data_IF_657706829830
#
_entry.id   IF_657706829830
#
_cell.length_a   1.000
_cell.length_b   1.000
_cell.length_c   1.000
_cell.angle_alpha   90.00
_cell.angle_beta   90.00
_cell.angle_gamma   90.00
#
_symmetry.space_group_name_H-M   'P 1'
#
loop_
_entity.id
_entity.type
_entity.pdbx_description
1 polymer ?
#
# COMPACT_ATOMS: atom_id res chain seq x y z
N UNK A 1 -0.37 11.20 -33.80
CA UNK A 1 -1.08 11.43 -32.50
C UNK A 1 -1.98 10.62 -31.88
N UNK A 2 -2.59 10.32 -31.00
CA UNK A 2 -2.83 8.78 -30.07
C UNK A 2 -4.43 9.62 -29.44
N UNK A 3 -4.24 8.54 -28.18
CA UNK A 3 -5.52 8.56 -27.14
C UNK A 3 -6.03 10.17 -27.29
N UNK A 4 -7.18 10.16 -27.25
CA UNK A 4 -7.54 12.16 -26.85
C UNK A 4 -8.65 12.02 -25.68
N UNK A 5 -8.38 12.95 -25.03
CA UNK A 5 -9.18 13.44 -23.29
C UNK A 5 -10.46 13.94 -23.84
N UNK A 6 -10.51 14.14 -24.83
CA UNK A 6 -12.07 14.97 -25.39
C UNK A 6 -13.16 14.66 -25.43
N UNK A 7 -14.11 15.39 -24.77
CA UNK A 7 -15.65 14.90 -24.86
C UNK A 7 -16.17 15.05 -26.30
N UNK A 8 -15.39 15.22 -26.93
CA UNK A 8 -16.81 15.91 -28.76
C UNK A 8 -16.89 14.46 -29.57
N UNK A 9 -15.99 13.62 -28.88
CA UNK A 9 -15.78 12.28 -29.98
C UNK A 9 -17.14 11.20 -29.63
N UNK A 10 -17.21 11.93 -28.38
CA UNK A 10 -18.55 10.87 -27.75
C UNK A 10 -19.85 11.21 -27.84
N UNK A 11 -21.23 11.10 -27.91
CA UNK A 11 -22.60 12.27 -28.23
C UNK A 11 -23.04 12.46 -27.11
N UNK A 12 -23.52 13.67 -27.92
CA UNK A 12 -24.59 14.39 -26.62
C UNK A 12 -25.22 13.90 -25.41
N UNK A 13 -25.56 14.91 -24.90
CA UNK A 13 -26.65 13.72 -23.48
C UNK A 13 -27.74 13.54 -24.30
N UNK A 14 -28.58 13.93 -25.64
CA UNK A 14 -29.47 14.07 -25.86
C UNK A 14 -29.38 12.97 -26.96
N UNK A 15 -28.06 11.92 -27.13
CA UNK A 15 -27.92 10.97 -28.11
C UNK A 15 -27.51 11.51 -29.22
N UNK A 16 -27.04 12.79 -30.00
CA UNK A 16 -27.02 13.33 -31.05
C UNK A 16 -25.53 12.96 -31.68
N UNK A 17 -25.38 12.58 -32.37
CA UNK A 17 -23.57 13.02 -33.05
C UNK A 17 -22.96 14.02 -33.51
N UNK A 18 -22.28 14.26 -32.33
CA UNK A 18 -21.71 15.92 -32.94
C UNK A 18 -20.65 15.49 -33.98
N UNK A 19 -20.88 16.41 -34.98
CA UNK A 19 -19.86 17.01 -36.03
C UNK A 19 -18.73 16.85 -36.28
N UNK A 20 -17.53 16.64 -36.63
CA UNK A 20 -16.11 17.07 -36.31
C UNK A 20 -15.77 18.23 -36.81
N UNK A 21 -15.59 18.74 -36.20
CA UNK A 21 -15.15 20.53 -36.01
C UNK A 21 -13.38 20.84 -36.20
N UNK A 22 -12.43 19.85 -35.38
CA UNK A 22 -11.48 19.74 -35.52
C UNK A 22 -10.61 19.22 -35.26
N UNK A 23 -9.33 18.22 -35.63
CA UNK A 23 -8.41 17.63 -35.80
C UNK A 23 -7.90 17.67 -33.99
N UNK A 24 -7.17 16.85 -33.16
CA UNK A 24 -7.02 16.16 -31.97
C UNK A 24 -5.99 17.86 -31.58
N UNK A 25 -5.74 17.72 -30.61
CA UNK A 25 -4.86 18.93 -29.96
C UNK A 25 -4.03 18.49 -28.91
N UNK A 26 -2.47 18.93 -28.54
CA UNK A 26 -1.91 18.18 -27.64
C UNK A 26 -2.12 18.56 -26.57
N UNK A 27 -3.22 19.46 -26.08
CA UNK A 27 -3.18 19.69 -24.65
C UNK A 27 -4.85 18.52 -23.91
N UNK A 28 -5.41 18.10 -25.21
CA UNK A 28 -6.07 16.79 -25.08
C UNK A 28 -5.61 15.29 -24.90
N UNK A 29 -3.95 15.31 -25.16
CA UNK A 29 -3.74 14.16 -25.50
C UNK A 29 -4.01 13.15 -24.09
N UNK A 30 -3.79 11.49 -24.38
CA UNK A 30 -3.75 10.98 -23.20
C UNK A 30 -2.56 10.46 -23.71
N UNK A 31 -2.10 9.07 -22.70
CA UNK A 31 -1.11 7.95 -22.95
C UNK A 31 -1.42 6.87 -22.35
N UNK A 32 -0.98 5.73 -22.69
CA UNK A 32 -1.30 4.76 -22.43
C UNK A 32 -1.04 4.65 -20.73
N UNK A 33 -1.69 3.50 -20.23
CA UNK A 33 -1.43 3.03 -18.88
C UNK A 33 -0.24 2.88 -18.54
N UNK A 34 0.04 2.92 -17.00
CA UNK A 34 1.29 2.15 -16.80
C UNK A 34 1.41 0.64 -16.48
N UNK A 35 0.09 -0.24 -16.20
CA UNK A 35 -0.08 -1.13 -15.75
C UNK A 35 1.52 -1.71 -14.35
N UNK A 36 1.69 -1.11 -13.63
CA UNK A 36 2.64 -1.23 -12.61
C UNK A 36 2.61 -2.71 -12.36
N UNK A 37 3.82 -3.68 -12.27
CA UNK A 37 3.57 -4.59 -11.40
C UNK A 37 4.58 -4.92 -10.60
N UNK A 38 4.51 -5.93 -9.47
CA UNK A 38 5.18 -6.37 -8.61
C UNK A 38 6.94 -6.49 -8.83
N UNK A 39 7.95 -6.33 -8.25
CA UNK A 39 9.07 -6.38 -9.24
C UNK A 39 10.17 -5.72 -8.70
N UNK A 40 11.52 -5.88 -9.10
CA UNK A 40 12.97 -4.86 -9.21
C UNK A 40 12.45 -3.61 -9.49
N UNK A 41 12.95 -2.35 -9.00
CA UNK A 41 12.21 -1.08 -8.86
C UNK A 41 12.93 -0.76 -10.22
N UNK A 42 11.83 -0.27 -11.42
CA UNK A 42 11.60 0.11 -12.70
C UNK A 42 11.04 1.49 -12.93
N UNK A 43 11.21 2.23 -13.01
CA UNK A 43 10.56 3.96 -13.11
C UNK A 43 10.88 4.81 -14.24
N UNK A 44 10.24 4.72 -14.98
CA UNK A 44 10.54 5.72 -16.60
C UNK A 44 10.13 7.45 -16.08
N UNK A 45 11.02 8.06 -16.54
CA UNK A 45 10.33 9.76 -16.47
C UNK A 45 9.82 10.27 -17.84
N UNK A 46 8.36 10.75 -17.34
CA UNK A 46 7.68 11.22 -18.76
C UNK A 46 7.33 12.51 -18.66
N UNK A 47 8.03 13.29 -19.64
CA UNK A 47 7.84 14.70 -19.92
C UNK A 47 6.68 15.05 -20.08
N UNK A 48 5.84 16.26 -19.39
CA UNK A 48 4.64 16.49 -19.27
C UNK A 48 4.19 18.43 -19.90
N UNK A 49 3.40 18.60 -19.74
CA UNK A 49 3.07 20.14 -20.30
C UNK A 49 3.87 20.74 -19.26
N UNK A 50 4.37 22.17 -19.78
CA UNK A 50 4.94 23.09 -19.18
C UNK A 50 6.49 22.50 -18.65
N UNK A 51 6.90 21.73 -19.10
CA UNK A 51 8.67 20.73 -18.93
C UNK A 51 8.51 19.95 -17.78
N UNK A 52 7.24 19.89 -16.71
CA UNK A 52 7.33 19.34 -15.41
C UNK A 52 7.58 17.97 -16.10
N UNK A 53 7.80 16.68 -14.91
CA UNK A 53 7.96 15.12 -15.28
C UNK A 53 7.01 14.86 -14.47
N UNK A 54 6.73 13.37 -14.48
CA UNK A 54 6.03 12.51 -13.90
C UNK A 54 7.18 11.34 -14.14
N UNK A 55 6.36 10.47 -12.90
CA UNK A 55 7.39 9.24 -12.78
C UNK A 55 6.40 7.75 -12.80
N UNK A 56 6.67 7.42 -13.73
CA UNK A 56 5.71 6.13 -14.73
C UNK A 56 6.64 4.96 -13.87
N UNK A 57 6.24 4.36 -12.54
CA UNK A 57 6.52 3.21 -12.63
C UNK A 57 6.10 1.80 -13.38
N UNK A 58 6.93 0.55 -14.06
CA UNK A 58 6.99 -0.19 -14.37
C UNK A 58 6.95 -1.09 -13.56
N UNK A 59 7.80 -1.21 -12.35
CA UNK A 59 8.04 -2.35 -11.55
C UNK A 59 8.16 -1.90 -10.05
N UNK A 60 8.03 -2.22 -8.97
CA UNK A 60 8.38 -1.58 -7.90
C UNK A 60 8.24 -3.04 -6.64
N UNK A 61 9.14 -2.76 -5.48
CA UNK A 61 8.76 -4.08 -4.80
C UNK A 61 8.50 -3.68 -3.19
N UNK A 62 8.79 -2.10 -3.08
CA UNK A 62 8.54 -2.19 -1.82
C UNK A 62 7.90 -0.51 -2.05
N UNK A 63 7.45 -0.04 -0.79
CA UNK A 63 6.65 1.08 -0.64
C UNK A 63 6.51 1.90 1.00
N UNK A 64 6.04 2.74 0.91
CA UNK A 64 5.75 3.19 2.24
C UNK A 64 4.57 3.27 2.83
N UNK A 65 4.13 2.40 3.77
CA UNK A 65 3.41 1.80 4.41
C UNK A 65 3.16 2.81 5.80
N UNK A 66 1.77 3.36 6.16
CA UNK A 66 1.60 3.62 7.36
C UNK A 66 0.86 2.61 8.17
N UNK A 67 1.54 2.78 9.55
CA UNK A 67 0.38 2.06 10.65
C UNK A 67 -0.06 3.50 11.40
N UNK A 68 -1.51 3.44 11.28
CA UNK A 68 -2.46 4.45 11.39
C UNK A 68 -2.82 4.97 12.70
N UNK A 69 -2.95 3.49 13.83
CA UNK A 69 -2.94 4.18 15.02
C UNK A 69 -1.31 4.43 15.95
N UNK A 70 -0.88 3.68 15.22
CA UNK A 70 0.54 4.23 15.96
C UNK A 70 1.50 5.25 15.38
N UNK A 71 0.60 6.31 14.53
CA UNK A 71 1.42 7.73 13.91
C UNK A 71 2.74 7.15 13.22
N UNK A 72 2.96 5.79 12.52
CA UNK A 72 4.50 6.08 12.05
C UNK A 72 4.19 5.07 10.98
N UNK A 73 5.39 5.21 9.93
CA UNK A 73 5.56 4.79 9.20
C UNK A 73 6.69 4.21 8.58
N UNK A 74 6.98 2.67 7.26
CA UNK A 74 8.14 2.18 7.48
C UNK A 74 7.71 1.90 5.97
N UNK A 75 8.91 1.59 5.62
CA UNK A 75 9.32 1.28 3.59
C UNK A 75 9.30 -0.33 4.11
N UNK A 76 8.20 -1.18 3.44
CA UNK A 76 7.82 -2.46 3.44
C UNK A 76 8.00 -3.09 2.22
N UNK A 77 8.24 -4.37 1.78
CA UNK A 77 7.94 -4.72 0.66
C UNK A 77 6.55 -5.22 0.25
N UNK A 78 6.20 -4.88 -1.02
CA UNK A 78 5.04 -5.30 -1.43
C UNK A 78 5.08 -6.97 -1.90
N UNK A 79 3.98 -7.51 -1.42
CA UNK A 79 4.40 -9.36 -1.61
C UNK A 79 3.17 -9.87 -2.45
N UNK A 80 2.12 -9.11 -2.38
CA UNK A 80 1.26 -9.50 -3.71
C UNK A 80 -0.37 -8.75 -3.44
N UNK A 81 -0.99 -8.39 -4.45
CA UNK A 81 -2.33 -7.66 -4.73
C UNK A 81 -3.14 -8.74 -4.36
N UNK A 82 -4.09 -8.64 -3.31
CA UNK A 82 -5.75 -9.63 -2.84
C UNK A 82 -6.68 -9.39 -3.31
N UNK A 83 -6.96 -8.28 -3.57
CA UNK A 83 -8.23 -7.60 -3.53
C UNK A 83 -8.13 -6.14 -4.90
N UNK A 84 -8.55 -5.82 -5.41
CA UNK A 84 -8.65 -4.88 -6.12
C UNK A 84 -10.41 -4.39 -6.23
N UNK A 85 -11.35 -3.19 -5.96
CA UNK A 85 -12.28 -2.87 -6.06
C UNK A 85 -12.72 -2.56 -8.11
N UNK A 86 -12.27 -2.42 -8.42
CA UNK A 86 -12.68 -2.12 -9.89
C UNK A 86 -12.34 -3.11 -11.31
N UNK A 87 -11.82 -3.74 -10.80
CA UNK A 87 -11.55 -4.99 -11.73
C UNK A 87 -10.39 -6.80 -11.32
N UNK A 88 -11.03 -7.52 -11.41
CA UNK A 88 -10.51 -8.89 -11.10
C UNK A 88 -8.79 -9.20 -11.81
N UNK A 89 -9.17 -8.64 -12.79
CA UNK A 89 -7.80 -8.91 -13.86
C UNK A 89 -6.51 -8.21 -12.81
N UNK A 90 -6.64 -7.00 -12.03
CA UNK A 90 -5.65 -6.31 -11.57
C UNK A 90 -5.21 -7.38 -10.49
N UNK A 91 -5.96 -8.07 -10.09
CA UNK A 91 -5.33 -9.47 -8.63
C UNK A 91 -5.01 -9.76 -9.72
N UNK A 92 -5.56 -11.00 -10.30
CA UNK A 92 -4.77 -12.01 -11.05
C UNK A 92 -3.03 -11.32 -11.77
N UNK A 93 -2.95 -10.32 -12.59
CA UNK A 93 -1.66 -9.63 -12.64
C UNK A 93 -1.09 -8.85 -12.03
N UNK A 94 -0.90 -9.41 -10.42
CA UNK A 94 -0.10 -8.40 -9.53
C UNK A 94 -0.17 -6.90 -9.79
N UNK A 95 -1.42 -6.19 -10.28
CA UNK A 95 -0.64 -5.25 -10.77
C UNK A 95 -1.04 -3.94 -9.73
N UNK A 96 -0.26 -2.95 -9.33
CA UNK A 96 -0.23 -1.97 -8.66
C UNK A 96 -1.08 -0.81 -9.08
N UNK A 97 -2.45 -0.36 -8.48
CA UNK A 97 -2.64 0.93 -8.65
C UNK A 97 -3.69 1.47 -7.26
N UNK A 98 -3.99 2.47 -7.48
CA UNK A 98 -4.31 3.35 -6.09
C UNK A 98 -5.46 2.29 -6.14
N UNK A 99 -6.04 1.99 -4.59
CA UNK A 99 -6.92 1.72 -4.18
C UNK A 99 -6.59 -0.14 -3.98
N UNK A 100 -5.87 -0.57 -4.73
CA UNK A 100 -5.12 -1.87 -4.37
C UNK A 100 -5.04 -2.70 -3.07
N UNK A 101 -5.37 -3.60 -2.85
CA UNK A 101 -5.40 -3.89 -1.54
C UNK A 101 -4.43 -4.85 -1.30
N UNK A 102 -3.21 -4.60 -0.56
CA UNK A 102 -2.35 -5.65 -1.02
C UNK A 102 -1.87 -6.23 0.65
N UNK A 103 -0.80 -7.01 0.27
CA UNK A 103 0.05 -7.92 1.39
C UNK A 103 1.17 -7.48 1.46
N UNK A 104 1.11 -6.90 2.73
CA UNK A 104 2.67 -6.14 3.08
C UNK A 104 3.71 -7.15 4.13
N UNK A 105 4.67 -6.75 3.61
CA UNK A 105 5.93 -7.63 4.83
C UNK A 105 5.46 -6.93 6.06
N UNK A 106 5.74 -7.40 7.45
CA UNK A 106 4.67 -7.11 8.72
C UNK A 106 5.99 -6.87 9.61
N UNK A 107 7.79 -7.21 9.10
CA UNK A 107 8.57 -7.47 9.82
C UNK A 107 9.39 -6.01 10.47
N UNK A 108 9.18 -4.85 9.45
CA UNK A 108 9.74 -3.64 10.07
C UNK A 108 8.71 -2.97 10.89
N UNK A 109 7.59 -3.45 10.84
CA UNK A 109 6.36 -3.09 11.70
C UNK A 109 6.29 -3.81 13.48
N UNK A 110 6.84 -4.95 13.21
CA UNK A 110 7.37 -5.78 14.22
C UNK A 110 8.33 -5.07 15.12
N UNK A 111 9.33 -5.19 14.09
CA UNK A 111 10.85 -4.59 14.67
C UNK A 111 10.64 -3.15 15.62
N UNK A 112 9.61 -2.27 15.14
CA UNK A 112 9.59 -1.00 16.04
C UNK A 112 8.55 -1.10 17.00
N UNK A 113 7.68 -2.13 16.98
CA UNK A 113 6.67 -2.28 17.86
C UNK A 113 7.49 -2.99 19.07
N UNK A 114 8.22 -3.88 18.77
CA UNK A 114 8.97 -4.65 20.05
C UNK A 114 10.22 -3.51 20.75
N UNK A 115 10.75 -2.51 19.69
CA UNK A 115 11.63 -1.57 20.43
C UNK A 115 10.60 -0.51 21.02
N UNK A 116 9.69 -0.48 20.80
CA UNK A 116 8.59 1.09 21.11
C UNK A 116 7.93 0.89 22.61
N UNK A 117 7.28 -1.10 22.85
CA UNK A 117 6.83 -1.02 23.71
C UNK A 117 7.19 -2.25 24.70
N UNK A 118 8.47 -2.94 24.04
CA UNK A 118 9.18 -3.87 24.89
C UNK A 118 8.52 -5.03 24.87
N UNK A 119 7.59 -5.23 23.89
CA UNK A 119 6.21 -6.62 24.24
C UNK A 119 6.38 -7.17 22.88
N UNK A 120 6.68 -8.38 22.35
CA UNK A 120 6.91 -9.13 21.29
C UNK A 120 5.66 -8.79 20.68
N UNK A 121 5.07 -8.46 19.55
CA UNK A 121 3.69 -9.15 18.71
C UNK A 121 3.43 -10.11 17.44
N UNK A 122 2.88 -11.07 17.90
CA UNK A 122 2.57 -12.02 16.91
C UNK A 122 2.93 -12.94 16.88
N UNK A 123 4.16 -13.35 18.42
CA UNK A 123 4.64 -14.76 18.32
C UNK A 123 3.97 -15.98 19.27
N UNK A 124 2.85 -15.97 18.89
CA UNK A 124 2.08 -17.16 19.92
C UNK A 124 2.45 -18.48 19.39
N UNK A 125 2.42 -18.86 18.41
CA UNK A 125 3.23 -20.28 17.91
C UNK A 125 4.46 -20.48 18.03
N UNK A 126 5.24 -19.36 18.20
CA UNK A 126 7.27 -19.38 17.53
C UNK A 126 7.45 -19.18 19.40
N UNK A 127 6.69 -19.33 20.26
CA UNK A 127 7.21 -19.23 21.91
C UNK A 127 8.63 -19.76 22.21
N UNK A 128 8.34 -21.79 21.57
CA UNK A 128 9.32 -22.54 21.76
C UNK A 128 10.63 -22.48 21.08
N UNK A 129 10.75 -21.59 19.89
CA UNK A 129 11.88 -21.32 19.08
C UNK A 129 12.49 -19.97 19.37
N UNK A 130 11.55 -19.29 20.01
CA UNK A 130 12.09 -17.38 20.16
C UNK A 130 12.43 -17.43 21.58
N UNK A 131 12.47 -18.52 22.65
CA UNK A 131 13.23 -18.13 24.36
C UNK A 131 14.50 -18.38 24.14
N UNK A 132 15.61 -18.69 22.82
CA UNK A 132 16.62 -19.14 22.31
C UNK A 132 17.39 -17.72 21.93
N UNK A 133 16.53 -17.01 20.67
CA UNK A 133 17.11 -15.32 20.67
C UNK A 133 17.21 -14.39 20.55
N UNK A 134 16.06 -13.84 21.53
CA UNK A 134 16.11 -12.78 22.52
C UNK A 134 17.13 -13.06 23.37
N UNK A 135 18.58 -12.74 23.32
CA UNK A 135 19.38 -12.30 24.27
C UNK A 135 18.30 -10.65 25.04
N UNK A 136 18.18 -11.20 26.25
CA UNK A 136 17.85 -10.09 27.41
C UNK A 136 19.45 -9.16 27.57
N UNK A 137 19.20 -8.35 26.35
CA UNK A 137 20.22 -7.19 25.87
C UNK A 137 19.38 -6.43 27.64
N UNK A 138 20.60 -6.28 28.64
CA UNK A 138 19.97 -5.88 30.02
C UNK A 138 19.85 -4.22 29.49
N UNK A 139 18.58 -3.93 29.57
CA UNK A 139 18.00 -2.61 29.59
C UNK A 139 18.02 -1.82 30.28
N UNK A 140 18.40 -0.46 30.71
CA UNK A 140 17.94 0.62 32.13
C UNK A 140 16.80 0.40 32.23
N UNK A 141 16.91 0.41 33.42
CA UNK A 141 15.19 0.57 34.16
C UNK A 141 14.74 1.79 34.18
N UNK A 142 14.94 3.07 33.54
CA UNK A 142 14.33 3.95 32.68
C UNK A 142 13.85 3.61 31.23
N UNK A 143 14.67 3.00 30.76
CA UNK A 143 13.91 2.19 29.35
C UNK A 143 12.59 1.46 29.07
N UNK A 144 12.66 0.50 30.76
CA UNK A 144 11.60 -0.60 30.88
C UNK A 144 10.37 0.09 31.66
N UNK A 145 10.98 1.43 32.42
CA UNK A 145 9.39 1.83 32.64
C UNK A 145 8.62 2.93 31.53
N UNK A 146 9.52 3.04 30.83
CA UNK A 146 9.20 3.95 29.72
C UNK A 146 8.42 3.26 28.98
N UNK A 147 8.57 1.61 28.38
CA UNK A 147 8.42 0.71 27.52
C UNK A 147 6.96 0.28 28.23
N UNK A 148 6.30 0.40 29.51
CA UNK A 148 5.47 -0.22 30.40
C UNK A 148 4.53 0.96 30.49
N UNK A 149 5.13 2.22 30.52
CA UNK A 149 3.92 2.90 30.57
C UNK A 149 3.25 3.47 29.18
N UNK A 150 4.02 2.84 28.30
CA UNK A 150 3.88 3.25 26.83
C UNK A 150 2.52 2.62 26.24
N UNK A 151 3.18 0.73 26.85
CA UNK A 151 2.15 -0.08 26.38
C UNK A 151 1.17 -0.36 27.50
N UNK A 152 1.30 0.22 28.38
CA UNK A 152 -0.32 0.59 29.57
C UNK A 152 -1.29 1.45 28.46
N UNK A 153 -1.23 2.40 28.02
CA UNK A 153 -1.68 3.59 27.44
C UNK A 153 -2.40 3.08 25.85
N UNK A 154 -1.31 2.51 25.12
CA UNK A 154 -1.88 2.58 23.36
C UNK A 154 -1.19 1.14 23.20
N UNK A 155 -0.04 0.31 23.86
CA UNK A 155 0.33 -0.77 23.24
C UNK A 155 -0.86 -2.40 23.12
N UNK A 156 -1.72 -1.71 23.63
CA UNK A 156 -2.91 -2.99 23.38
C UNK A 156 -3.48 -3.01 21.62
N UNK A 157 -3.27 -3.99 20.83
CA UNK A 157 -3.41 -3.81 19.52
C UNK A 157 -4.41 -4.90 19.24
N UNK A 158 -5.57 -4.46 17.89
CA UNK A 158 -6.67 -5.39 17.85
C UNK A 158 -6.16 -6.61 17.18
N UNK A 159 -7.30 -7.75 18.10
CA UNK A 159 -6.93 -8.97 17.94
C UNK A 159 -6.72 -9.73 16.04
N UNK A 160 -7.71 -9.07 14.97
CA UNK A 160 -7.73 -9.40 13.81
C UNK A 160 -5.85 -8.60 13.47
N UNK A 161 -5.44 -7.80 14.07
CA UNK A 161 -4.21 -6.95 13.41
C UNK A 161 -2.91 -7.87 14.23
N UNK A 162 -3.22 -8.58 15.23
CA UNK A 162 -2.14 -9.60 15.70
C UNK A 162 -2.50 -10.81 15.18
N UNK A 163 -3.42 -11.10 14.40
CA UNK A 163 -3.15 -12.36 14.04
C UNK A 163 -2.58 -12.34 12.37
N UNK A 164 -2.68 -11.56 11.83
CA UNK A 164 -1.71 -10.82 10.80
C UNK A 164 0.14 -10.60 10.91
N UNK A 165 0.13 -10.12 11.99
CA UNK A 165 1.05 -10.30 12.98
C UNK A 165 1.93 -11.35 12.96
N UNK A 166 1.33 -12.38 13.55
CA UNK A 166 1.35 -13.74 13.61
C UNK A 166 1.83 -14.34 12.20
N UNK A 167 1.01 -13.64 11.08
CA UNK A 167 1.61 -14.74 9.53
C UNK A 167 2.32 -13.73 8.74
N UNK A 168 2.94 -12.76 9.35
CA UNK A 168 3.96 -11.98 9.04
C UNK A 168 3.77 -10.84 7.42
N UNK A 169 2.49 -11.01 7.77
CA UNK A 169 1.78 -10.39 6.51
C UNK A 169 0.68 -9.16 6.74
N UNK A 170 1.06 -8.33 6.46
CA UNK A 170 -0.51 -7.08 6.92
C UNK A 170 -0.85 -6.43 5.46
N UNK A 171 -2.56 -6.76 5.63
CA UNK A 171 -3.40 -6.21 4.69
C UNK A 171 -3.07 -4.69 4.88
N UNK A 172 -2.85 -4.02 3.93
CA UNK A 172 -2.87 -2.50 3.27
C UNK A 172 -3.30 -1.70 2.21
N UNK A 173 -3.46 -0.87 1.99
CA UNK A 173 -4.68 -0.49 0.76
C UNK A 173 -3.32 0.57 0.43
N UNK A 174 -2.98 0.78 -1.26
CA UNK A 174 -2.30 1.64 -2.21
C UNK A 174 -2.87 2.73 -1.93
N UNK A 175 -2.45 3.60 -1.34
CA UNK A 175 -3.59 5.38 -1.43
C UNK A 175 -2.51 6.48 -2.79
N UNK A 176 -1.56 6.13 -3.10
CA UNK A 176 -0.56 6.52 -3.99
C UNK A 176 -1.33 6.04 -5.12
N UNK A 177 -0.61 6.55 -6.56
CA UNK A 177 -1.03 6.38 -7.84
C UNK A 177 0.82 5.96 -8.34
N UNK A 178 1.17 4.56 -8.70
CA UNK A 178 2.26 4.57 -9.02
C UNK A 178 2.40 4.93 -10.29
N UNK A 179 1.74 4.74 -11.42
CA UNK A 179 1.90 5.25 -12.25
C UNK A 179 1.71 6.67 -13.06
N UNK A 180 2.03 7.62 -11.72
CA UNK A 180 1.87 9.01 -11.98
C UNK A 180 3.46 9.74 -11.08
N UNK A 181 3.49 9.13 -9.71
CA UNK A 181 4.31 9.21 -8.93
C UNK A 181 5.80 8.44 -8.52
N UNK A 182 5.38 7.71 -9.26
CA UNK A 182 6.52 6.64 -9.03
C UNK A 182 6.77 5.73 -7.89
N UNK A 183 5.71 5.85 -6.95
CA UNK A 183 5.88 5.47 -5.97
C UNK A 183 4.29 4.56 -5.56
N UNK A 184 4.79 3.50 -5.02
CA UNK A 184 3.68 2.56 -3.95
C UNK A 184 3.25 2.51 -2.53
N UNK A 185 3.06 3.98 -1.86
CA UNK A 185 2.69 4.27 -0.55
C UNK A 185 1.25 3.75 -0.44
N UNK A 186 0.68 3.50 0.85
CA UNK A 186 -0.45 3.29 1.24
C UNK A 186 -0.37 3.56 3.20
N UNK A 187 -1.19 2.46 3.20
CA UNK A 187 -1.44 2.35 5.07
C UNK A 187 -1.69 1.11 5.01
N UNK A 188 -2.23 0.72 6.80
CA UNK A 188 -1.97 -0.73 6.55
C UNK A 188 -4.17 -0.88 7.13
N UNK A 189 -4.33 -1.91 7.22
CA UNK A 189 -5.96 -1.67 7.55
C UNK A 189 -6.49 -2.56 8.72
N UNK A 190 -7.42 -1.36 9.33
CA UNK A 190 -7.67 -1.39 10.81
C UNK A 190 -9.06 -1.53 10.78
N UNK A 191 -9.65 -2.09 12.01
CA UNK A 191 -10.99 -1.90 12.21
C UNK A 191 -11.82 -2.40 11.71
N UNK A 192 -13.25 -1.44 11.41
CA UNK A 192 -14.23 -1.54 10.23
C UNK A 192 -13.70 -2.12 8.91
N UNK A 193 -12.61 -1.30 8.32
CA UNK A 193 -12.28 -1.18 7.27
C UNK A 193 -11.52 -2.56 6.56
N UNK A 194 -10.56 -3.49 7.94
CA UNK A 194 -9.89 -4.36 7.95
C UNK A 194 -11.51 -5.59 7.70
N UNK A 195 -12.42 -5.61 8.60
CA UNK A 195 -13.25 -6.27 8.58
C UNK A 195 -14.12 -6.35 7.32
N UNK A 196 -14.50 -5.08 6.53
CA UNK A 196 -14.98 -4.91 5.19
C UNK A 196 -14.30 -5.76 4.40
N UNK A 197 -12.81 -5.53 4.02
CA UNK A 197 -11.81 -6.16 3.18
C UNK A 197 -11.23 -7.71 3.22
N UNK A 198 -11.87 -8.13 4.55
CA UNK A 198 -11.33 -9.64 5.02
C UNK A 198 -12.82 -10.27 4.38
N UNK A 199 -14.18 -9.72 4.63
CA UNK A 199 -15.39 -9.92 4.20
C UNK A 199 -15.26 -10.93 3.15
N UNK A 200 -14.12 -9.42 2.40
CA UNK A 200 -14.66 -9.67 0.55
C UNK A 200 -13.10 -10.70 -0.27
N UNK A 201 -12.35 -10.85 0.68
CA UNK A 201 -11.05 -11.56 0.29
C UNK A 201 -11.34 -13.31 0.53
N UNK A 202 -12.53 -13.88 1.29
CA UNK A 202 -12.67 -14.89 2.03
C UNK A 202 -13.40 -15.75 1.42
N UNK A 203 -14.39 -14.78 0.23
CA UNK A 203 -15.42 -15.14 -0.62
C UNK A 203 -14.81 -15.44 -1.74
#
# INVERSE_FOLDING_TARGET
>A
MGISRDSRHKRSATGAKRAHYRKKRAFEKGRQPANTRIGPKRIHIVRTRGGNQKFRALRLESGNFSWGSEGIARKVRVIVVVYHPSNNELVRTNTLTKSAVVQVDAAPFRQWYEAHYGQPLGRRRQAKAAAAETEEAKKSKSVEKKQAARFAAHGKVEAALERQFEAGRLYAVVSSRPGQSGRVDGYILEGEELAFYQRHTRK
#
